data_IF_832039061383
#
_entry.id   IF_832039061383
#
_cell.length_a   1.000
_cell.length_b   1.000
_cell.length_c   1.000
_cell.angle_alpha   90.00
_cell.angle_beta   90.00
_cell.angle_gamma   90.00
#
_symmetry.space_group_name_H-M   'P 1'
#
loop_
_entity.id
_entity.type
_entity.pdbx_description
1 polymer ?
#
# COMPACT_ATOMS: atom_id res chain seq x y z
N UNK A 1 -9.85 -0.59 14.81
CA UNK A 1 -8.31 -0.44 14.53
C UNK A 1 -8.58 -0.28 12.89
N UNK A 2 -7.51 0.60 12.13
CA UNK A 2 -7.54 0.20 10.75
C UNK A 2 -6.37 -1.24 10.06
N UNK A 3 -7.32 -1.65 8.79
CA UNK A 3 -7.13 -2.46 8.47
C UNK A 3 -6.16 -2.39 7.34
N UNK A 4 -4.73 -3.24 7.15
CA UNK A 4 -3.35 -2.48 5.86
C UNK A 4 -3.57 -3.74 5.67
N UNK A 5 -3.96 -3.36 4.17
CA UNK A 5 -3.43 -4.57 3.04
C UNK A 5 -2.10 -4.20 2.56
N UNK A 6 -0.74 -5.36 2.84
CA UNK A 6 0.32 -5.05 2.46
C UNK A 6 0.49 -6.07 1.26
N UNK A 7 0.94 -5.16 -0.15
CA UNK A 7 1.14 -6.44 -0.99
C UNK A 7 1.97 -6.38 -1.63
N UNK A 8 3.29 -7.02 -1.39
CA UNK A 8 5.10 -7.00 -1.50
C UNK A 8 5.52 -8.56 -1.58
N UNK A 9 6.25 -8.55 -2.53
CA UNK A 9 7.02 -10.07 -3.07
C UNK A 9 7.85 -10.12 -2.56
N UNK A 10 8.37 -9.64 -1.79
CA UNK A 10 9.91 -9.74 -1.06
C UNK A 10 9.73 -9.79 -0.02
N UNK A 11 10.08 -10.67 0.92
CA UNK A 11 9.63 -11.54 2.10
C UNK A 11 9.88 -11.01 3.40
N UNK A 12 10.98 -10.78 3.14
CA UNK A 12 11.94 -9.92 4.54
C UNK A 12 11.50 -8.38 4.45
N UNK A 13 10.64 -7.61 3.87
CA UNK A 13 10.52 -6.07 3.15
C UNK A 13 8.98 -6.30 3.70
N UNK A 14 8.04 -7.54 3.24
CA UNK A 14 6.67 -7.48 3.75
C UNK A 14 6.84 -7.35 4.88
N UNK A 15 7.67 -8.50 5.73
CA UNK A 15 7.40 -8.78 7.10
C UNK A 15 7.60 -7.11 7.53
N UNK A 16 9.18 -6.80 7.35
CA UNK A 16 9.57 -5.79 8.06
C UNK A 16 8.07 -4.38 8.13
N UNK A 17 7.38 -4.43 7.05
CA UNK A 17 6.42 -3.48 6.93
C UNK A 17 5.31 -3.88 7.54
N UNK A 18 4.81 -5.22 7.81
CA UNK A 18 4.02 -5.54 8.81
C UNK A 18 4.40 -5.28 10.03
N UNK A 19 5.41 -5.48 10.89
CA UNK A 19 5.84 -5.30 12.27
C UNK A 19 6.06 -4.14 12.16
N UNK A 20 6.27 -2.75 11.29
CA UNK A 20 6.37 -1.62 11.29
C UNK A 20 5.20 -1.07 12.10
N UNK A 21 3.92 -1.60 10.95
CA UNK A 21 2.63 -1.04 11.15
C UNK A 21 1.77 -2.03 12.42
N UNK A 22 2.05 -3.24 12.51
CA UNK A 22 1.65 -3.92 13.52
C UNK A 22 1.87 -3.23 15.27
N UNK A 23 3.21 -2.77 15.44
CA UNK A 23 3.65 -1.72 15.95
C UNK A 23 3.08 -0.53 16.42
N UNK A 24 2.51 0.31 15.09
CA UNK A 24 1.77 1.93 14.99
C UNK A 24 0.43 0.95 15.44
N UNK A 25 -0.09 0.19 15.91
CA UNK A 25 -1.37 -0.30 16.09
C UNK A 25 -2.21 -0.51 14.89
N UNK A 26 -2.11 -1.37 13.63
CA UNK A 26 -2.63 -1.38 12.53
C UNK A 26 -2.67 -2.92 12.40
N UNK A 27 -3.92 -3.17 11.80
CA UNK A 27 -4.51 -4.53 11.87
C UNK A 27 -3.77 -4.93 10.02
N UNK A 28 -2.53 -5.96 9.93
CA UNK A 28 -2.42 -5.94 8.47
C UNK A 28 -2.32 -7.48 8.30
N UNK A 29 -3.00 -7.46 6.44
CA UNK A 29 -2.85 -8.68 6.44
C UNK A 29 -1.83 -8.42 4.84
N UNK A 30 -1.17 -9.37 4.62
CA UNK A 30 -0.04 -9.58 3.69
C UNK A 30 -0.37 -10.73 2.58
N UNK A 31 -0.17 -9.94 1.17
CA UNK A 31 -0.49 -11.10 -0.13
C UNK A 31 1.44 -10.25 -0.55
N UNK A 32 2.23 -11.81 -1.10
CA UNK A 32 3.27 -11.25 -1.56
C UNK A 32 3.00 -11.83 -3.31
N UNK A 33 1.70 -12.09 -3.57
CA UNK A 33 1.64 -11.54 -5.11
C UNK A 33 0.16 -10.74 -5.62
N UNK A 34 0.12 -10.77 -6.83
CA UNK A 34 -0.92 -9.13 -7.12
C UNK A 34 -2.33 -10.38 -7.37
N UNK A 35 -2.46 -11.60 -7.96
CA UNK A 35 -3.38 -12.45 -7.84
C UNK A 35 -4.06 -12.57 -6.57
N UNK A 36 -3.42 -12.64 -5.37
CA UNK A 36 -3.43 -12.53 -3.79
C UNK A 36 -4.16 -11.90 -3.58
N UNK A 37 -3.20 -10.28 -3.84
CA UNK A 37 -4.09 -9.29 -3.65
C UNK A 37 -5.66 -9.01 -3.92
N UNK A 38 -5.43 -9.63 -5.39
CA UNK A 38 -6.86 -9.08 -5.82
C UNK A 38 -8.02 -10.06 -5.51
N UNK A 39 -7.63 -11.28 -4.88
CA UNK A 39 -8.54 -11.79 -4.02
C UNK A 39 -9.40 -11.38 -3.06
N UNK A 40 -8.30 -10.96 -2.16
CA UNK A 40 -8.41 -10.40 -0.72
C UNK A 40 -9.18 -8.34 -0.69
N UNK A 41 -8.80 -8.39 -2.32
CA UNK A 41 -9.65 -7.16 -2.30
C UNK A 41 -11.07 -7.28 -2.55
N UNK A 42 -11.20 -8.48 -3.40
CA UNK A 42 -13.10 -8.54 -3.32
C UNK A 42 -13.35 -9.19 -1.92
N UNK A 43 -12.58 -9.57 -0.96
CA UNK A 43 -13.31 -10.47 0.01
C UNK A 43 -13.39 -9.26 1.36
N UNK A 44 -12.32 -8.54 1.39
CA UNK A 44 -12.32 -7.76 2.79
C UNK A 44 -12.07 -6.42 2.49
N UNK A 45 -12.78 -5.65 3.66
CA UNK A 45 -12.48 -4.20 3.85
C UNK A 45 -11.61 -3.63 3.89
N UNK A 46 -10.44 -3.49 3.40
CA UNK A 46 -9.45 -2.26 3.54
C UNK A 46 -9.84 -0.78 3.86
N UNK A 47 -9.11 -0.14 5.00
CA UNK A 47 -8.67 0.95 5.12
C UNK A 47 -7.87 1.93 4.10
N UNK A 48 -7.09 0.85 4.17
CA UNK A 48 -5.54 1.47 3.05
C UNK A 48 -5.30 0.08 2.67
N UNK A 49 -4.32 0.43 1.50
CA UNK A 49 -3.64 -0.57 0.63
C UNK A 49 -2.07 0.32 0.86
N UNK A 50 -0.92 -0.34 1.02
CA UNK A 50 0.55 -0.26 0.44
C UNK A 50 0.67 -1.28 -0.23
N UNK A 51 1.00 -0.99 -1.52
CA UNK A 51 1.39 -1.48 -2.74
C UNK A 51 3.00 -1.37 -3.18
N UNK A 52 3.28 -2.66 -3.63
CA UNK A 52 4.55 -2.41 -4.24
C UNK A 52 4.15 -2.55 -5.65
N UNK A 53 4.89 -1.50 -6.63
CA UNK A 53 4.36 -1.79 -8.35
C UNK A 53 4.67 -2.62 -8.67
N UNK A 54 6.02 -3.84 -8.66
CA UNK A 54 6.50 -4.72 -9.25
C UNK A 54 5.99 -5.59 -8.52
N UNK A 55 4.82 -6.46 -8.72
CA UNK A 55 4.66 -7.40 -8.27
C UNK A 55 4.15 -8.91 -9.44
N UNK A 56 4.80 -10.07 -9.33
CA UNK A 56 4.51 -10.81 -9.93
C UNK A 56 2.81 -11.22 -9.95
N UNK A 57 2.08 -11.62 -11.16
CA UNK A 57 0.93 -11.72 -11.69
C UNK A 57 0.17 -10.39 -12.23
N UNK A 58 -0.45 -9.99 -11.05
CA UNK A 58 -1.22 -8.26 -11.38
C UNK A 58 -0.73 -7.11 -10.62
N UNK A 59 0.08 -6.55 -11.58
CA UNK A 59 1.02 -5.65 -10.68
C UNK A 59 0.37 -4.20 -10.12
N UNK A 60 1.14 -3.75 -9.32
CA UNK A 60 0.44 -2.80 -8.27
C UNK A 60 -0.72 -1.68 -8.86
N UNK A 61 -0.29 -1.40 -10.24
CA UNK A 61 -1.18 -0.14 -11.18
C UNK A 61 -2.86 -0.82 -11.01
N UNK A 62 -2.63 -2.52 -11.43
CA UNK A 62 -3.72 -3.02 -11.66
C UNK A 62 -4.69 -3.45 -10.45
N UNK A 63 -3.78 -3.37 -9.02
CA UNK A 63 -4.37 -3.41 -8.27
C UNK A 63 -4.90 -1.80 -7.34
N UNK A 64 -4.22 -0.93 -7.88
CA UNK A 64 -4.74 0.35 -7.75
C UNK A 64 -6.20 0.60 -8.21
N UNK A 65 -6.03 0.27 -9.65
CA UNK A 65 -7.15 0.22 -10.47
C UNK A 65 -8.45 -0.57 -9.82
N UNK A 66 -8.40 -1.45 -8.90
CA UNK A 66 -9.22 -2.26 -8.21
C UNK A 66 -9.40 -1.36 -7.00
N UNK A 67 -8.92 -1.26 -6.38
CA UNK A 67 -8.97 -0.09 -4.91
C UNK A 67 -10.19 1.29 -4.86
N UNK A 68 -9.66 2.07 -6.52
CA UNK A 68 -10.09 3.36 -6.54
C UNK A 68 -11.72 3.19 -6.18
N UNK A 69 -12.19 2.12 -6.65
CA UNK A 69 -13.90 2.46 -7.24
C UNK A 69 -14.34 1.98 -5.07
N UNK A 70 -13.46 1.40 -4.97
CA UNK A 70 -13.68 1.00 -3.26
C UNK A 70 -13.80 2.33 -2.14
N UNK A 71 -13.24 3.42 -2.68
CA UNK A 71 -12.57 4.53 -1.87
C UNK A 71 -11.79 4.22 -1.06
N UNK A 72 -10.51 2.97 -1.31
CA UNK A 72 -9.69 2.74 -0.44
C UNK A 72 -7.80 3.63 -0.83
N UNK A 73 -7.56 4.26 0.34
CA UNK A 73 -6.39 4.92 -0.09
C UNK A 73 -5.55 4.29 -0.38
N UNK A 74 -4.29 4.58 -1.44
CA UNK A 74 -2.73 3.35 -1.94
C UNK A 74 -1.82 4.12 -1.49
N UNK A 75 -0.75 3.65 -0.95
CA UNK A 75 0.69 4.52 -0.88
C UNK A 75 1.38 3.62 -1.60
N UNK A 76 2.17 3.77 -3.07
CA UNK A 76 2.88 2.96 -3.68
C UNK A 76 4.34 2.76 -2.60
N UNK A 77 5.30 1.95 -2.12
CA UNK A 77 6.46 1.28 -1.87
C UNK A 77 7.08 0.29 -2.59
N UNK A 78 7.72 1.32 -3.59
CA UNK A 78 8.48 0.58 -4.55
C UNK A 78 9.77 1.20 -4.87
N UNK A 79 10.57 0.19 -5.82
CA UNK A 79 11.89 0.50 -6.26
C UNK A 79 11.80 1.48 -7.25
N UNK A 80 10.75 1.56 -7.82
CA UNK A 80 10.68 2.50 -8.95
C UNK A 80 11.05 3.91 -9.12
N UNK A 81 11.79 4.43 -8.49
CA UNK A 81 12.25 5.74 -8.20
C UNK A 81 12.04 7.46 -9.04
N UNK A 82 12.00 6.22 -10.50
CA UNK A 82 12.15 7.67 -11.29
C UNK A 82 11.16 8.73 -11.34
N UNK A 83 10.86 9.72 -11.96
CA UNK A 83 10.16 10.94 -11.32
C UNK A 83 8.98 10.75 -12.15
N UNK A 84 9.09 10.35 -13.57
CA UNK A 84 7.80 9.70 -14.82
C UNK A 84 7.30 8.68 -14.15
N UNK A 85 7.89 7.63 -12.77
CA UNK A 85 6.85 6.62 -12.35
C UNK A 85 6.07 7.15 -11.28
N UNK A 86 6.78 7.98 -10.48
CA UNK A 86 5.73 8.68 -9.37
C UNK A 86 4.55 9.63 -9.92
N UNK A 87 5.09 10.29 -10.80
CA UNK A 87 4.00 11.00 -11.47
C UNK A 87 2.76 10.16 -12.16
N UNK A 88 2.96 9.20 -12.62
CA UNK A 88 2.34 8.38 -13.38
C UNK A 88 1.30 7.62 -12.02
N UNK A 89 2.04 7.20 -10.91
CA UNK A 89 1.26 6.58 -9.65
C UNK A 89 0.39 7.83 -8.74
N UNK A 90 1.14 8.98 -9.15
CA UNK A 90 -0.05 9.90 -8.54
C UNK A 90 -0.86 10.56 -9.43
N UNK A 91 -1.15 10.46 -10.85
CA UNK A 91 -2.03 10.84 -11.91
C UNK A 91 -3.29 9.82 -11.29
N UNK A 92 -2.77 8.55 -11.12
CA UNK A 92 -3.53 7.38 -11.65
C UNK A 92 -4.48 7.20 -10.60
N UNK A 93 -3.87 8.40 -9.40
CA UNK A 93 -5.15 8.32 -8.44
C UNK A 93 -3.95 7.66 -6.69
N UNK A 94 -2.59 7.55 -6.82
CA UNK A 94 -2.27 6.55 -5.39
C UNK A 94 -2.06 8.37 -5.00
N UNK A 95 -2.49 8.23 -3.26
CA UNK A 95 -2.54 9.27 -2.49
C UNK A 95 -1.11 9.47 -2.13
N UNK A 96 0.30 8.61 -1.85
CA UNK A 96 1.18 8.94 -1.90
C UNK A 96 2.22 8.06 -2.62
N UNK A 97 3.11 8.28 -2.56
CA UNK A 97 4.38 7.57 -2.73
C UNK A 97 5.76 7.23 -2.63
N UNK A 98 6.05 6.65 -1.66
CA UNK A 98 7.46 6.13 -1.07
C UNK A 98 8.26 5.18 -1.95
N UNK A 99 9.66 5.54 -2.57
CA UNK A 99 10.85 5.09 -2.85
C UNK A 99 11.59 3.91 -1.71
N UNK A 100 11.69 2.88 -1.72
CA UNK A 100 13.10 2.10 -1.04
C UNK A 100 14.26 2.48 -1.83
N UNK A 101 14.99 2.46 -1.01
CA UNK A 101 14.78 1.93 0.70
C UNK A 101 13.98 2.86 1.03
N UNK A 102 13.18 2.87 2.51
CA UNK A 102 12.67 3.84 3.03
C UNK A 102 12.69 3.68 4.15
N UNK A 103 12.66 4.66 5.32
CA UNK A 103 12.60 4.61 7.14
C UNK A 103 10.93 4.47 7.26
N UNK A 104 11.03 3.97 8.56
CA UNK A 104 9.73 3.04 9.25
C UNK A 104 8.93 4.04 9.48
N UNK A 105 9.78 5.20 9.74
CA UNK A 105 9.06 6.56 10.96
C UNK A 105 8.27 7.42 9.89
N UNK A 106 9.08 7.39 8.81
CA UNK A 106 8.25 8.00 7.52
C UNK A 106 7.09 7.07 6.70
N UNK A 107 7.26 6.04 6.69
CA UNK A 107 6.22 5.32 6.28
C UNK A 107 4.97 5.29 7.10
N UNK A 108 4.99 5.24 8.24
CA UNK A 108 4.21 5.58 9.29
C UNK A 108 3.25 6.92 9.62
N UNK A 109 4.32 8.22 9.54
CA UNK A 109 3.94 9.24 9.32
C UNK A 109 3.02 9.55 8.43
N UNK A 110 3.57 9.34 6.47
CA UNK A 110 2.68 9.27 5.75
C UNK A 110 1.18 8.47 5.80
N UNK A 111 0.68 7.46 6.07
CA UNK A 111 -0.11 6.53 6.62
C UNK A 111 -0.43 7.35 7.35
N UNK A 112 -0.44 8.06 8.42
CA UNK A 112 -1.36 8.57 9.27
C UNK A 112 -1.83 9.99 8.80
N UNK A 113 -1.12 10.49 8.10
CA UNK A 113 -1.48 11.65 7.29
C UNK A 113 -2.90 11.50 6.02
N UNK A 114 -2.26 10.20 5.05
CA UNK A 114 -3.15 9.77 3.88
C UNK A 114 -4.85 9.83 4.88
N UNK A 115 -4.42 8.73 6.03
CA UNK A 115 -5.34 7.97 6.66
C UNK A 115 -6.60 9.52 7.45
N UNK A 116 -5.69 10.36 7.77
CA UNK A 116 -6.17 11.47 8.20
C UNK A 116 -7.57 12.30 6.96
N UNK A 117 -6.46 12.11 6.19
CA UNK A 117 -7.11 13.58 5.08
C UNK A 117 -8.36 12.61 4.37
N UNK A 118 -8.64 10.81 4.45
CA UNK A 118 -9.49 10.55 3.91
C UNK A 118 -10.57 10.63 4.68
N UNK A 119 -10.16 10.48 6.34
CA UNK A 119 -11.50 9.98 7.01
C UNK A 119 -11.10 9.21 7.35
N UNK A 120 -10.26 8.12 7.38
CA UNK A 120 -10.26 6.95 8.19
C UNK A 120 -9.36 6.93 9.14
N UNK A 121 -8.57 7.90 9.74
CA UNK A 121 -7.70 7.93 10.82
C UNK A 121 -8.39 8.05 12.10
N UNK A 122 -9.35 7.42 12.52
CA UNK A 122 -10.04 7.68 13.93
C UNK A 122 -9.35 7.38 14.74
#
# INVERSE_FOLDING_TARGET
MNHILIAEDEHLIARLVEMTLTRAGYRCTVAEDGRTAADLIEKTDFDMAILDIMLPGLDGYELLASLKPQGVPVIFLTAKSAVKDRVLGLRLGADDYITKPFAAEELVARMETVLRRTGRGG
#
